data_IF_124961394883
#
_entry.id   IF_124961394883
#
_cell.length_a   1.000
_cell.length_b   1.000
_cell.length_c   1.000
_cell.angle_alpha   90.00
_cell.angle_beta   90.00
_cell.angle_gamma   90.00
#
_symmetry.space_group_name_H-M   'P 1'
#
loop_
_entity.id
_entity.type
_entity.pdbx_description
1 polymer ?
#
# COMPACT_ATOMS: atom_id res chain seq x y z
N UNK A 1 15.40 28.42 29.33
CA UNK A 1 14.26 27.32 28.43
C UNK A 1 14.89 26.81 27.56
N UNK A 2 14.46 25.64 27.59
CA UNK A 2 14.69 24.56 27.35
C UNK A 2 14.50 24.10 25.93
N UNK A 3 14.99 23.97 24.98
CA UNK A 3 14.61 23.49 23.59
C UNK A 3 13.55 22.14 23.66
N UNK A 4 12.30 22.81 23.81
CA UNK A 4 11.40 21.34 23.39
C UNK A 4 10.76 22.19 21.83
N UNK A 5 11.78 22.12 20.79
CA UNK A 5 11.70 21.98 19.15
C UNK A 5 11.63 21.04 19.19
N UNK A 6 9.86 20.19 18.58
CA UNK A 6 9.83 18.92 17.93
C UNK A 6 10.94 18.78 16.51
N UNK A 7 11.90 18.26 16.60
CA UNK A 7 13.01 18.17 15.48
C UNK A 7 12.63 17.28 14.56
N UNK A 8 13.09 17.07 13.44
CA UNK A 8 12.42 16.47 12.20
C UNK A 8 13.22 15.02 12.77
N UNK A 9 13.68 14.60 13.99
CA UNK A 9 14.32 13.52 15.04
C UNK A 9 13.31 12.29 15.07
N UNK A 10 12.56 12.84 15.27
CA UNK A 10 11.37 11.77 15.69
C UNK A 10 10.82 10.41 14.53
N UNK A 11 11.65 8.99 15.30
CA UNK A 11 11.53 8.19 14.73
C UNK A 11 9.81 8.09 14.16
N UNK A 12 9.54 7.59 12.70
CA UNK A 12 8.04 7.36 12.40
C UNK A 12 8.31 5.45 13.14
N UNK A 13 7.06 5.16 13.77
CA UNK A 13 6.80 3.79 13.91
C UNK A 13 6.01 3.46 12.64
N UNK A 14 6.12 2.28 12.13
CA UNK A 14 5.09 1.96 10.79
C UNK A 14 4.94 0.55 11.43
N UNK A 15 3.73 0.42 11.53
CA UNK A 15 2.50 -0.78 12.39
C UNK A 15 2.85 -2.00 11.55
N UNK A 16 3.02 -2.94 12.32
CA UNK A 16 3.61 -4.50 11.83
C UNK A 16 2.71 -4.46 10.50
N UNK A 17 1.52 -5.05 10.94
CA UNK A 17 0.45 -4.67 9.09
C UNK A 17 0.63 -4.27 7.99
N UNK A 18 0.94 -2.67 8.35
CA UNK A 18 1.69 -2.01 7.08
C UNK A 18 3.26 -2.18 6.33
N UNK A 19 3.89 -2.15 7.62
CA UNK A 19 5.04 -3.16 7.12
C UNK A 19 5.08 -4.49 6.56
N UNK A 20 4.43 -5.52 7.17
CA UNK A 20 4.09 -6.90 6.34
C UNK A 20 3.77 -7.05 5.01
N UNK A 21 2.35 -6.23 4.85
CA UNK A 21 1.51 -6.07 3.27
C UNK A 21 2.66 -5.52 2.37
N UNK A 22 3.38 -4.17 3.00
CA UNK A 22 4.73 -3.32 1.97
C UNK A 22 5.88 -4.90 1.69
N UNK A 23 6.00 -4.76 2.72
CA UNK A 23 7.02 -6.22 2.20
C UNK A 23 6.97 -7.16 1.35
N UNK A 24 5.51 -8.04 1.72
CA UNK A 24 5.09 -9.13 1.18
C UNK A 24 5.20 -8.34 -0.58
N UNK A 25 4.85 -7.23 -0.88
CA UNK A 25 4.28 -6.70 -2.46
C UNK A 25 6.07 -6.17 -2.70
N UNK A 26 6.63 -5.25 -1.97
CA UNK A 26 7.69 -4.89 -2.48
C UNK A 26 8.73 -5.70 -2.56
N UNK A 27 9.09 -7.24 -1.99
CA UNK A 27 10.19 -8.24 -2.02
C UNK A 27 9.21 -8.89 -3.13
N UNK A 28 8.65 -8.48 -4.26
CA UNK A 28 8.31 -9.73 -5.14
C UNK A 28 8.93 -9.02 -6.79
N UNK A 29 9.34 -9.99 -7.34
CA UNK A 29 10.08 -9.37 -8.37
C UNK A 29 9.42 -9.20 -9.68
N UNK A 30 8.28 -9.06 -9.51
CA UNK A 30 7.44 -8.96 -10.66
C UNK A 30 7.55 -7.53 -11.24
N UNK A 31 7.18 -7.46 -12.34
CA UNK A 31 7.51 -6.62 -13.25
C UNK A 31 6.56 -5.28 -13.25
N UNK A 32 5.26 -5.44 -12.71
CA UNK A 32 4.06 -4.58 -12.78
C UNK A 32 3.96 -3.82 -11.21
N UNK A 33 4.94 -3.86 -10.28
CA UNK A 33 4.81 -3.49 -8.90
C UNK A 33 4.89 -1.72 -9.05
N UNK A 34 4.08 -1.44 -9.25
CA UNK A 34 4.56 0.27 -8.91
C UNK A 34 4.67 1.38 -8.09
N UNK A 35 5.70 1.71 -7.83
CA UNK A 35 5.85 2.75 -6.69
C UNK A 35 5.45 3.89 -6.60
N UNK A 36 4.51 4.71 -5.89
CA UNK A 36 3.74 6.09 -5.74
C UNK A 36 4.13 7.11 -5.35
N UNK A 37 4.50 8.21 -5.53
CA UNK A 37 4.35 9.08 -3.89
C UNK A 37 2.74 8.77 -3.28
N UNK A 38 3.03 8.66 -2.05
CA UNK A 38 1.94 8.62 -1.17
C UNK A 38 0.78 9.60 -1.50
N UNK A 39 1.42 10.94 -1.82
CA UNK A 39 0.51 11.96 -2.09
C UNK A 39 -0.76 12.02 -3.80
N UNK A 40 -0.39 10.80 -4.68
CA UNK A 40 -0.71 10.28 -5.36
C UNK A 40 -1.26 9.16 -5.43
N UNK A 41 -1.61 8.96 -4.03
CA UNK A 41 -2.76 7.84 -4.30
C UNK A 41 -4.31 8.79 -3.25
N UNK A 42 -4.94 8.58 -3.79
CA UNK A 42 -6.25 9.16 -3.04
C UNK A 42 -6.96 7.96 -2.39
N UNK A 43 -6.69 7.52 -1.19
CA UNK A 43 -6.86 6.68 -0.08
C UNK A 43 -7.98 6.54 0.38
N UNK A 44 -8.93 7.80 0.20
CA UNK A 44 -10.41 8.44 0.64
C UNK A 44 -11.53 7.21 -0.67
N UNK A 45 -10.53 7.19 -1.91
CA UNK A 45 -11.26 6.65 -2.71
C UNK A 45 -11.07 5.23 -2.88
N UNK A 46 -11.79 4.09 -2.46
CA UNK A 46 -11.58 2.46 -2.35
C UNK A 46 -12.38 2.09 -1.89
N UNK A 47 -12.14 0.33 -2.02
CA UNK A 47 -12.79 -0.31 -1.39
C UNK A 47 -11.48 -0.82 -0.35
N UNK A 48 -11.55 -1.05 1.04
CA UNK A 48 -10.75 -2.34 1.82
C UNK A 48 -10.71 -3.40 1.37
N UNK A 49 -9.49 -3.70 1.02
CA UNK A 49 -8.86 -4.99 0.47
C UNK A 49 -8.93 -6.30 1.45
N UNK A 50 -8.82 -7.27 0.96
CA UNK A 50 -8.05 -8.60 0.97
C UNK A 50 -7.56 -9.26 -0.09
N UNK A 51 -6.75 -9.68 -0.41
CA UNK A 51 -6.18 -10.39 -1.67
C UNK A 51 -6.49 -12.08 -0.90
N UNK A 52 -7.04 -12.90 -1.63
CA UNK A 52 -7.30 -14.55 -0.67
C UNK A 52 -7.17 -15.58 -1.69
N UNK A 53 -5.99 -15.21 -2.13
CA UNK A 53 -4.87 -16.36 -3.40
C UNK A 53 -4.00 -15.87 -4.25
N UNK A 54 -2.81 -16.51 -4.43
CA UNK A 54 -2.21 -16.07 -5.27
C UNK A 54 -0.57 -15.60 -4.65
N UNK A 55 0.69 -15.07 -5.42
CA UNK A 55 1.80 -14.75 -4.58
C UNK A 55 1.22 -13.46 -3.15
N UNK A 56 0.16 -12.75 -3.21
CA UNK A 56 0.14 -11.64 -2.34
C UNK A 56 -1.15 -12.27 -1.45
N UNK A 57 -1.33 -12.95 -1.28
CA UNK A 57 -2.35 -14.01 -0.59
C UNK A 57 -2.40 -13.39 1.03
N UNK A 58 -3.22 -12.33 1.64
CA UNK A 58 -3.33 -12.43 2.62
C UNK A 58 -2.99 -10.86 3.11
N UNK A 59 -2.47 -10.69 2.13
CA UNK A 59 -2.23 -8.82 1.50
C UNK A 59 -3.80 -7.74 1.71
N UNK A 60 -3.42 -7.14 2.50
CA UNK A 60 -4.77 -5.81 2.91
C UNK A 60 -4.15 -4.91 2.09
N UNK A 61 -5.33 -3.78 1.61
CA UNK A 61 -4.75 -2.32 1.03
C UNK A 61 -6.04 -2.42 0.55
N UNK A 62 -5.87 -1.03 -0.10
CA UNK A 62 -7.46 -0.23 -1.03
C UNK A 62 -7.18 -0.55 -2.49
N UNK A 63 -8.59 -1.26 -3.31
CA UNK A 63 -8.48 -1.51 -4.20
C UNK A 63 -9.25 -0.50 -5.00
N UNK A 64 -8.33 0.17 -6.29
CA UNK A 64 -8.69 1.40 -6.37
C UNK A 64 -8.07 1.29 -7.90
N UNK A 65 -8.33 2.36 -9.02
CA UNK A 65 -7.88 2.25 -10.09
C UNK A 65 -6.87 3.58 -9.96
N UNK A 66 -5.58 3.03 -10.28
CA UNK A 66 -4.51 4.02 -10.47
C UNK A 66 -4.23 4.75 -12.02
N UNK A 67 -4.14 5.82 -11.81
CA UNK A 67 -4.01 6.54 -13.33
C UNK A 67 -2.68 6.00 -13.74
N UNK A 68 -2.94 6.19 -15.26
CA UNK A 68 -2.11 5.04 -16.36
C UNK A 68 -2.28 3.52 -15.92
N UNK A 69 -2.71 2.79 -15.06
CA UNK A 69 -2.92 1.58 -15.33
C UNK A 69 -4.42 1.28 -15.85
N UNK A 70 -4.61 0.20 -16.25
CA UNK A 70 -5.50 -0.14 -17.10
C UNK A 70 -6.70 -0.95 -16.13
N UNK A 71 -6.15 -1.58 -15.03
CA UNK A 71 -7.27 -1.95 -14.37
C UNK A 71 -6.59 -1.83 -13.15
N UNK A 72 -7.84 -2.52 -12.16
CA UNK A 72 -7.78 -2.00 -10.24
C UNK A 72 -6.50 -2.79 -9.68
N UNK A 73 -6.05 -2.00 -9.26
CA UNK A 73 -4.88 -2.34 -8.14
C UNK A 73 -5.13 -2.37 -6.55
N UNK A 74 -5.12 -3.48 -6.10
CA UNK A 74 -4.91 -3.36 -4.68
C UNK A 74 -3.08 -2.41 -4.00
N UNK A 75 -3.56 -1.30 -3.14
CA UNK A 75 -2.44 0.06 -2.98
C UNK A 75 -2.60 -0.70 -1.73
N UNK A 76 -1.03 -0.85 -1.32
CA UNK A 76 -0.26 -0.58 -0.19
C UNK A 76 0.20 0.77 0.41
N UNK A 77 -0.45 0.69 1.61
CA UNK A 77 0.44 2.36 1.70
C UNK A 77 0.75 1.96 3.73
N UNK A 78 2.42 2.61 3.44
CA UNK A 78 2.89 3.28 4.48
C UNK A 78 2.06 4.69 4.64
N UNK A 79 1.33 4.81 6.28
CA UNK A 79 0.65 6.33 5.69
C UNK A 79 1.19 7.29 6.59
N UNK A 80 1.55 8.54 5.55
CA UNK A 80 2.38 9.65 5.50
C UNK A 80 3.69 9.32 5.25
N UNK A 81 4.27 7.93 4.50
CA UNK A 81 5.11 8.26 4.26
C UNK A 81 5.69 7.76 2.74
N UNK A 82 4.71 6.15 1.82
CA UNK A 82 4.56 5.92 0.59
C UNK A 82 3.53 4.72 0.31
N UNK A 83 3.23 4.74 -0.52
CA UNK A 83 2.31 3.82 -1.15
C UNK A 83 3.41 3.12 -2.11
N UNK A 84 2.76 1.72 -2.45
CA UNK A 84 3.04 0.81 -3.44
C UNK A 84 1.70 -0.31 -4.10
N UNK A 85 1.44 0.32 -5.57
CA UNK A 85 0.52 -0.51 -5.83
C UNK A 85 1.23 -2.11 -6.22
N UNK A 86 0.28 -3.02 -5.90
CA UNK A 86 0.39 -4.67 -6.65
C UNK A 86 0.44 -4.53 -8.14
N UNK A 87 1.39 -5.62 -8.57
CA UNK A 87 0.83 -5.91 -9.59
C UNK A 87 -0.98 -6.32 -9.89
N UNK A 88 -1.18 -6.65 -11.01
CA UNK A 88 -2.78 -6.69 -11.49
C UNK A 88 -3.00 -8.03 -10.75
N UNK A 89 -4.27 -7.65 -9.90
CA UNK A 89 -4.01 -9.05 -8.97
C UNK A 89 -6.38 -9.21 -9.56
N UNK A 90 -6.80 -10.29 -10.22
CA UNK A 90 -7.92 -10.81 -10.59
C UNK A 90 -8.85 -10.50 -9.45
N UNK A 91 -10.29 -9.60 -10.05
CA UNK A 91 -10.42 -9.31 -9.16
C UNK A 91 -11.27 -10.88 -8.28
N UNK A 92 -11.22 -12.06 -8.63
CA UNK A 92 -12.16 -12.83 -7.69
C UNK A 92 -11.27 -12.98 -6.73
N UNK A 93 -9.81 -12.93 -6.95
CA UNK A 93 -8.77 -12.83 -5.65
C UNK A 93 -9.01 -11.76 -4.49
N UNK A 94 -10.11 -10.82 -4.53
CA UNK A 94 -9.91 -10.09 -3.87
C UNK A 94 -11.40 -10.15 -2.75
N UNK A 95 -11.45 -9.76 -1.93
CA UNK A 95 -12.48 -9.53 -0.74
C UNK A 95 -12.64 -8.37 -0.32
N UNK A 96 -13.78 -7.87 0.46
CA UNK A 96 -14.21 -6.20 0.77
C UNK A 96 -14.09 -7.04 2.11
N UNK A 97 -13.62 -5.59 3.26
CA UNK A 97 -13.41 -5.75 4.35
C UNK A 97 -13.91 -4.58 5.19
#
# INVERSE_FOLDING_TARGET
MRPNEKGFDAKVIVPDEQMRNFIAIAGTSEERILYLPYSEVDLAHGDRVRITGGTFEGVEGIYQRIKGVRDKQVVVCIEGLVAVATATVPAYLVEKI
#
